data_IF_180849946886
#
_entry.id   IF_180849946886
#
_cell.length_a   1.000
_cell.length_b   1.000
_cell.length_c   1.000
_cell.angle_alpha   90.00
_cell.angle_beta   90.00
_cell.angle_gamma   90.00
#
_symmetry.space_group_name_H-M   'P 1'
#
loop_
_entity.id
_entity.type
_entity.pdbx_description
1 polymer ?
#
# COMPACT_ATOMS: atom_id res chain seq x y z
N UNK A 1 7.46 -19.43 -3.10
CA UNK A 1 7.14 -19.08 -4.77
C UNK A 1 6.61 -17.83 -4.68
N UNK A 2 5.64 -17.39 -3.74
CA UNK A 2 4.93 -15.84 -3.55
C UNK A 2 6.28 -15.06 -3.16
N UNK A 3 7.42 -15.15 -2.49
CA UNK A 3 8.44 -14.10 -2.50
C UNK A 3 9.04 -14.34 -3.33
N UNK A 4 9.45 -15.50 -4.51
CA UNK A 4 9.99 -14.83 -5.73
C UNK A 4 9.35 -14.03 -6.38
N UNK A 5 8.24 -13.88 -7.31
CA UNK A 5 7.11 -13.73 -7.67
C UNK A 5 7.64 -11.99 -6.66
N UNK A 6 7.30 -11.46 -5.81
CA UNK A 6 7.41 -10.65 -5.07
C UNK A 6 8.57 -9.89 -5.44
N UNK A 7 9.72 -10.72 -5.49
CA UNK A 7 11.42 -9.78 -5.10
C UNK A 7 11.43 -9.47 -7.12
N UNK A 8 10.98 -10.91 -7.63
CA UNK A 8 11.10 -9.98 -9.34
C UNK A 8 10.64 -8.99 -9.68
N UNK A 9 9.11 -8.32 -8.95
CA UNK A 9 7.97 -7.45 -9.30
C UNK A 9 8.72 -6.50 -8.76
N UNK A 10 9.51 -6.60 -7.60
CA UNK A 10 10.81 -4.95 -6.85
C UNK A 10 11.27 -4.48 -7.94
N UNK A 11 12.02 -5.70 -8.70
CA UNK A 11 13.43 -5.47 -9.44
C UNK A 11 13.21 -5.16 -10.64
N UNK A 12 11.63 -5.28 -11.34
CA UNK A 12 11.34 -4.92 -12.53
C UNK A 12 10.82 -4.12 -12.11
N UNK A 13 9.91 -3.56 -10.86
CA UNK A 13 9.34 -1.74 -11.01
C UNK A 13 10.48 -0.76 -10.67
N UNK A 14 11.62 -1.14 -10.22
CA UNK A 14 12.70 -0.51 -10.04
C UNK A 14 13.46 -0.09 -11.50
N UNK A 15 13.81 -0.90 -12.16
CA UNK A 15 13.46 -1.13 -13.76
C UNK A 15 13.08 0.00 -14.17
N UNK A 16 11.29 -0.56 -14.56
CA UNK A 16 10.62 0.45 -15.45
C UNK A 16 10.34 2.13 -14.57
N UNK A 17 10.48 2.26 -13.37
CA UNK A 17 10.41 3.38 -13.09
C UNK A 17 11.93 4.56 -13.14
N UNK A 18 12.96 4.18 -13.52
CA UNK A 18 13.78 4.59 -13.75
C UNK A 18 13.81 5.57 -15.25
N UNK A 19 13.06 4.81 -16.20
CA UNK A 19 12.90 5.41 -17.73
C UNK A 19 11.05 5.86 -17.33
N UNK A 20 9.81 5.33 -16.79
CA UNK A 20 8.87 5.76 -17.04
C UNK A 20 8.32 6.53 -15.65
N UNK A 21 7.28 7.86 -15.88
CA UNK A 21 7.30 9.10 -15.01
C UNK A 21 5.71 8.60 -14.31
N UNK A 22 4.35 8.11 -15.37
CA UNK A 22 3.49 8.14 -14.70
C UNK A 22 3.12 6.69 -14.42
N UNK A 23 2.19 6.44 -13.77
CA UNK A 23 1.86 5.35 -12.93
C UNK A 23 1.05 4.00 -13.62
N UNK A 24 0.31 4.80 -14.95
CA UNK A 24 -0.51 3.79 -15.65
C UNK A 24 0.45 2.87 -16.94
N UNK A 25 1.58 3.80 -17.40
CA UNK A 25 2.81 2.88 -18.28
C UNK A 25 3.64 2.22 -17.41
N UNK A 26 3.76 2.63 -16.09
CA UNK A 26 4.45 1.33 -15.13
C UNK A 26 4.06 0.15 -15.11
N UNK A 27 2.84 0.47 -14.80
CA UNK A 27 2.07 -0.66 -14.19
C UNK A 27 1.72 -1.37 -15.51
N UNK A 28 1.10 -0.97 -16.37
CA UNK A 28 1.26 -1.79 -18.15
C UNK A 28 2.50 -2.54 -18.38
N UNK A 29 3.83 -2.32 -18.00
CA UNK A 29 4.94 -2.65 -18.54
C UNK A 29 5.24 -3.42 -17.44
N UNK A 30 5.11 -3.22 -16.00
CA UNK A 30 5.44 -4.50 -15.07
C UNK A 30 4.15 -5.81 -15.47
N UNK A 31 2.85 -6.09 -16.17
CA UNK A 31 2.30 -6.25 -16.06
C UNK A 31 2.91 -7.26 -17.28
N UNK A 32 3.42 -6.61 -18.44
CA UNK A 32 3.93 -7.50 -19.71
C UNK A 32 4.79 -8.34 -19.06
N UNK A 33 6.14 -7.79 -18.61
CA UNK A 33 6.92 -8.26 -17.95
C UNK A 33 6.84 -9.27 -17.72
N UNK A 34 5.92 -9.47 -16.64
CA UNK A 34 5.48 -10.62 -14.91
C UNK A 34 4.90 -11.57 -15.89
N UNK A 35 3.64 -11.38 -16.99
CA UNK A 35 3.03 -11.95 -17.68
C UNK A 35 4.48 -12.90 -18.65
N UNK A 36 5.62 -12.58 -19.32
CA UNK A 36 6.43 -13.14 -19.96
C UNK A 36 6.74 -14.08 -19.29
N UNK A 37 6.65 -15.78 -19.78
CA UNK A 37 7.26 -17.07 -19.07
C UNK A 37 6.54 -17.38 -18.15
N UNK A 38 5.13 -17.00 -17.59
CA UNK A 38 4.55 -17.12 -16.68
C UNK A 38 3.89 -18.36 -16.60
N UNK A 39 3.98 -19.44 -17.06
CA UNK A 39 3.26 -20.71 -16.96
C UNK A 39 2.85 -21.28 -16.05
N UNK A 40 3.09 -21.04 -14.74
CA UNK A 40 2.00 -21.49 -13.52
C UNK A 40 1.29 -20.58 -13.16
N UNK A 41 0.62 -19.04 -13.82
CA UNK A 41 -0.38 -18.36 -13.72
C UNK A 41 -0.24 -17.76 -12.49
N UNK A 42 0.95 -17.18 -11.93
CA UNK A 42 1.21 -16.64 -11.00
C UNK A 42 0.99 -14.81 -10.77
N UNK A 43 0.02 -14.35 -10.19
CA UNK A 43 -0.30 -13.10 -10.02
C UNK A 43 0.04 -12.38 -8.77
N UNK A 44 0.12 -11.23 -8.85
CA UNK A 44 -0.08 -10.10 -8.04
C UNK A 44 -0.91 -8.75 -7.78
N UNK A 45 -1.14 -8.46 -6.93
CA UNK A 45 -2.09 -7.30 -6.23
C UNK A 45 -1.21 -6.30 -6.26
N UNK A 46 -1.00 -5.09 -6.84
CA UNK A 46 -0.25 -3.86 -6.33
C UNK A 46 -1.01 -2.63 -6.54
N UNK A 47 -0.35 -1.56 -5.89
CA UNK A 47 -0.73 -0.41 -6.05
C UNK A 47 0.31 0.63 -6.47
N UNK A 48 0.35 1.35 -7.38
CA UNK A 48 1.33 2.06 -7.20
C UNK A 48 0.87 3.62 -7.50
N UNK A 49 1.65 4.72 -6.40
CA UNK A 49 1.39 6.03 -6.37
C UNK A 49 2.77 6.89 -6.95
N UNK A 50 1.93 8.03 -7.39
CA UNK A 50 3.47 9.48 -7.87
C UNK A 50 2.90 11.09 -7.51
N UNK A 51 3.46 11.10 -6.42
CA UNK A 51 2.40 12.40 -5.54
C UNK A 51 3.48 13.48 -5.63
N UNK A 52 3.02 14.56 -6.23
CA UNK A 52 3.72 15.84 -6.34
C UNK A 52 3.42 16.60 -5.20
N UNK A 53 4.68 16.30 -4.70
CA UNK A 53 5.11 17.42 -3.45
C UNK A 53 4.59 18.90 -3.00
N UNK A 54 4.49 19.30 -4.39
CA UNK A 54 4.01 20.95 -4.28
C UNK A 54 2.68 21.31 -4.33
N UNK A 55 2.02 20.37 -5.15
CA UNK A 55 0.83 20.19 -5.74
C UNK A 55 -0.47 19.35 -5.00
N UNK A 56 0.40 18.41 -4.30
CA UNK A 56 -0.38 17.20 -3.49
C UNK A 56 -0.93 16.26 -4.41
N UNK A 57 -0.61 16.52 -6.46
CA UNK A 57 -1.50 15.53 -7.00
C UNK A 57 -0.93 14.11 -6.92
N UNK A 58 -1.73 13.57 -6.21
CA UNK A 58 -1.59 12.43 -6.50
C UNK A 58 -1.86 11.07 -7.87
N UNK A 59 -1.02 10.73 -8.89
CA UNK A 59 -1.75 10.18 -10.04
C UNK A 59 -1.14 8.96 -9.17
N UNK A 60 -2.41 7.84 -9.50
CA UNK A 60 -2.21 6.38 -9.29
C UNK A 60 -3.17 5.40 -10.15
N UNK A 61 -2.08 4.17 -10.13
CA UNK A 61 -2.40 2.87 -10.66
C UNK A 61 -2.96 1.99 -9.84
N UNK A 62 -4.40 1.38 -9.44
CA UNK A 62 -4.35 0.12 -8.49
C UNK A 62 -4.83 -1.25 -9.42
N UNK A 63 -3.43 -2.15 -9.08
CA UNK A 63 -3.90 -3.43 -9.85
C UNK A 63 -4.65 -4.62 -9.24
N UNK A 64 -5.86 -4.08 -8.68
CA UNK A 64 -6.45 -5.06 -8.07
C UNK A 64 -6.16 -5.23 -6.19
N UNK A 65 -5.49 -4.43 -5.51
CA UNK A 65 -5.20 -3.94 -4.50
C UNK A 65 -6.23 -3.36 -3.63
N UNK A 66 -5.92 -3.43 -2.42
CA UNK A 66 -7.15 -2.59 -1.38
C UNK A 66 -6.78 -1.66 -2.16
N UNK A 67 -8.14 -0.53 -1.46
CA UNK A 67 -8.14 0.41 -2.27
C UNK A 67 -7.43 1.61 -1.07
N UNK A 68 -6.08 2.30 -0.98
CA UNK A 68 -5.84 3.27 0.18
C UNK A 68 -7.25 3.69 0.55
N UNK A 69 -6.62 4.76 2.04
CA UNK A 69 -7.68 5.15 2.51
C UNK A 69 -7.58 6.78 2.77
N UNK A 70 -7.95 7.79 2.50
CA UNK A 70 -7.81 9.26 2.99
C UNK A 70 -8.40 9.11 4.43
N UNK A 71 -7.54 9.30 4.99
CA UNK A 71 -7.83 10.22 6.32
C UNK A 71 -7.76 12.29 6.41
N UNK A 72 -8.67 12.80 5.90
CA UNK A 72 -8.52 13.75 5.66
C UNK A 72 -8.09 14.89 7.34
N UNK A 73 -8.35 16.35 6.77
CA UNK A 73 -7.86 17.48 8.21
C UNK A 73 -9.25 16.98 9.05
N UNK A 74 -10.06 17.34 8.35
CA UNK A 74 -11.76 17.03 9.27
C UNK A 74 -12.10 15.79 10.12
N UNK A 75 -10.84 14.68 9.91
CA UNK A 75 -11.28 13.33 10.63
C UNK A 75 -12.27 12.16 9.62
N UNK A 76 -12.35 12.80 8.93
CA UNK A 76 -13.33 12.17 7.83
C UNK A 76 -12.41 11.36 7.23
N UNK A 77 -12.57 9.69 7.08
CA UNK A 77 -11.93 8.49 6.55
C UNK A 77 -12.73 7.94 5.05
N UNK A 78 -12.10 7.86 4.23
CA UNK A 78 -12.82 7.37 3.14
C UNK A 78 -11.62 7.13 2.07
N UNK A 79 -12.04 5.65 1.12
CA UNK A 79 -11.29 4.95 0.24
C UNK A 79 -11.19 5.67 -0.94
N UNK A 80 -9.86 5.78 -1.64
CA UNK A 80 -9.59 6.47 -2.99
C UNK A 80 -10.79 5.92 -3.85
N UNK A 81 -11.00 6.40 -4.79
CA UNK A 81 -11.48 6.22 -5.82
C UNK A 81 -10.84 5.46 -6.61
N UNK A 82 -11.78 4.07 -7.32
CA UNK A 82 -10.78 2.58 -8.05
C UNK A 82 -11.25 2.45 -8.92
N UNK A 83 -10.40 2.94 -10.84
CA UNK A 83 -10.74 1.90 -11.85
C UNK A 83 -10.71 0.76 -11.48
N UNK A 84 -12.02 -0.12 -12.15
CA UNK A 84 -11.66 -1.67 -12.03
C UNK A 84 -10.38 -2.14 -13.32
N UNK A 85 -8.71 -2.59 -12.58
CA UNK A 85 -7.69 -2.90 -13.18
C UNK A 85 -7.65 -4.29 -12.58
N UNK A 86 -7.07 -5.57 -13.75
CA UNK A 86 -7.10 -6.87 -13.29
C UNK A 86 -5.78 -6.90 -12.53
N UNK A 87 -5.47 -8.17 -11.54
CA UNK A 87 -4.24 -7.98 -11.04
C UNK A 87 -3.16 -8.00 -12.29
N UNK A 88 -1.96 -8.11 -11.78
CA UNK A 88 -0.93 -7.94 -12.70
C UNK A 88 0.09 -10.03 -12.65
N UNK A 89 0.24 -10.09 -14.15
CA UNK A 89 0.39 -11.33 -14.14
C UNK A 89 -0.69 -12.06 -14.84
N UNK A 90 -1.70 -11.82 -14.78
CA UNK A 90 -2.77 -12.65 -15.45
C UNK A 90 -2.95 -12.57 -16.69
N UNK A 91 -3.15 -11.32 -17.71
CA UNK A 91 -3.41 -11.40 -19.01
C UNK A 91 -1.94 -10.16 -19.18
N UNK A 92 -1.14 -10.46 -20.23
CA UNK A 92 0.27 -9.75 -20.50
C UNK A 92 -0.30 -8.51 -21.18
N UNK A 93 -1.31 -8.48 -22.31
CA UNK A 93 -2.00 -7.36 -23.07
C UNK A 93 -2.96 -6.46 -22.55
N UNK A 94 -3.30 -6.62 -20.86
CA UNK A 94 -4.24 -5.75 -20.69
C UNK A 94 -3.65 -4.15 -20.23
N UNK A 95 -4.20 -3.67 -20.65
CA UNK A 95 -4.12 -2.34 -20.50
C UNK A 95 -4.43 -1.64 -19.31
N UNK A 96 -3.71 -0.89 -18.26
CA UNK A 96 -4.20 -0.26 -17.12
C UNK A 96 -4.14 0.82 -17.19
N UNK A 97 -5.05 1.55 -16.51
CA UNK A 97 -5.68 2.83 -16.19
C UNK A 97 -5.56 3.25 -15.35
N UNK A 98 -4.86 4.69 -14.97
CA UNK A 98 -4.52 5.35 -14.16
C UNK A 98 -5.61 6.48 -13.58
N UNK A 99 -5.44 6.97 -12.68
CA UNK A 99 -6.51 8.39 -11.68
C UNK A 99 -5.72 9.04 -11.34
N UNK A 100 -5.91 10.11 -11.37
CA UNK A 100 -5.83 11.53 -10.13
C UNK A 100 -7.00 12.06 -9.33
N UNK A 101 -6.17 12.24 -7.89
CA UNK A 101 -6.98 12.61 -6.91
C UNK A 101 -5.57 14.40 -6.66
N UNK A 102 -6.42 15.16 -5.99
CA UNK A 102 -5.24 15.98 -4.73
C UNK A 102 -5.41 15.55 -3.26
N UNK A 103 -4.35 15.43 -2.69
CA UNK A 103 -4.60 15.27 -1.37
C UNK A 103 -4.26 16.65 -0.74
N UNK A 104 -5.23 17.11 0.11
CA UNK A 104 -5.07 18.10 1.01
C UNK A 104 -4.25 18.31 1.90
N UNK A 105 -3.47 19.45 2.07
CA UNK A 105 -2.21 19.31 3.37
C UNK A 105 -2.65 19.17 4.10
N UNK A 106 -2.30 18.82 5.15
CA UNK A 106 -2.01 17.59 6.84
C UNK A 106 -2.94 16.78 6.40
N UNK A 107 -3.47 16.17 5.34
CA UNK A 107 -4.39 15.02 5.04
C UNK A 107 -3.06 13.51 5.43
N UNK A 108 -3.67 12.67 5.79
CA UNK A 108 -2.86 11.23 5.73
C UNK A 108 -3.33 10.25 4.36
N UNK A 109 -2.66 9.45 3.72
CA UNK A 109 -2.64 8.27 3.13
C UNK A 109 -2.32 6.99 3.59
N UNK A 110 -3.28 6.33 4.07
CA UNK A 110 -3.36 5.01 4.31
C UNK A 110 -3.68 3.86 3.78
N UNK A 111 -2.36 2.63 3.21
CA UNK A 111 -2.45 1.59 2.47
C UNK A 111 -2.01 0.55 3.35
N UNK A 112 -2.74 -0.66 2.76
CA UNK A 112 -2.86 -1.62 3.86
C UNK A 112 -3.18 -3.28 3.32
N UNK A 113 -2.51 -4.33 3.46
CA UNK A 113 -3.09 -5.31 2.95
C UNK A 113 -4.26 -5.78 3.40
N UNK A 114 -4.26 -6.69 2.98
CA UNK A 114 -5.90 -8.02 3.39
C UNK A 114 -5.45 -8.46 4.73
N UNK A 115 -4.66 -8.86 4.83
CA UNK A 115 -4.15 -9.27 6.12
C UNK A 115 -4.89 -8.22 7.29
N UNK A 116 -4.76 -7.25 7.10
CA UNK A 116 -5.34 -6.07 8.25
C UNK A 116 -7.10 -5.89 8.29
N UNK A 117 -7.64 -6.09 7.48
CA UNK A 117 -9.07 -6.11 7.25
C UNK A 117 -9.64 -7.38 7.62
N UNK A 118 -8.87 -8.79 6.91
CA UNK A 118 -9.15 -9.69 6.99
C UNK A 118 -8.59 -11.05 8.01
N UNK A 119 -8.17 -9.74 8.93
CA UNK A 119 -7.37 -10.60 10.18
C UNK A 119 -8.80 -11.51 11.39
N UNK A 120 -8.73 -12.25 11.14
CA UNK A 120 -9.78 -13.20 11.80
C UNK A 120 -9.49 -13.35 13.76
N UNK A 121 -11.04 -13.68 14.56
CA UNK A 121 -10.72 -14.21 15.27
C UNK A 121 -11.12 -15.67 16.03
N UNK A 122 -11.13 -15.77 17.15
CA UNK A 122 -11.61 -17.39 17.31
C UNK A 122 -12.84 -17.83 16.70
N UNK A 123 -14.10 -16.77 16.48
CA UNK A 123 -14.73 -17.13 15.90
C UNK A 123 -14.95 -17.23 14.42
N UNK A 124 -13.80 -16.70 13.58
CA UNK A 124 -13.64 -16.83 12.24
C UNK A 124 -14.39 -15.36 11.97
N UNK A 125 -14.80 -14.54 12.72
CA UNK A 125 -15.29 -13.15 12.26
C UNK A 125 -13.95 -12.33 11.75
N UNK A 126 -13.97 -11.80 10.52
CA UNK A 126 -12.95 -10.74 10.14
C UNK A 126 -13.02 -9.35 10.64
N UNK A 127 -11.75 -8.99 10.97
CA UNK A 127 -12.06 -7.73 11.77
C UNK A 127 -12.70 -6.59 10.56
N UNK A 128 -12.65 -6.63 9.32
CA UNK A 128 -13.37 -5.81 8.67
C UNK A 128 -13.19 -4.36 8.55
N UNK A 129 -13.43 -3.97 7.15
CA UNK A 129 -13.62 -2.38 7.02
C UNK A 129 -14.01 -1.09 7.65
N UNK A 130 -15.52 -1.87 8.26
CA UNK A 130 -15.97 -1.03 8.89
C UNK A 130 -14.96 -0.36 10.51
N UNK A 131 -14.45 -1.69 11.02
CA UNK A 131 -13.77 -1.19 12.19
C UNK A 131 -12.52 -0.56 11.92
N UNK A 132 -11.95 -0.93 10.68
CA UNK A 132 -10.87 -0.07 10.41
C UNK A 132 -11.13 1.55 10.49
N UNK A 133 -11.74 1.61 9.48
CA UNK A 133 -12.61 3.25 9.54
C UNK A 133 -12.86 3.74 10.59
N UNK A 134 -13.85 3.44 11.44
CA UNK A 134 -13.87 3.65 12.86
C UNK A 134 -12.53 4.07 13.98
N UNK A 135 -11.69 3.21 13.77
CA UNK A 135 -10.50 3.17 14.31
C UNK A 135 -9.80 4.42 13.77
N UNK A 136 -9.71 4.51 12.90
CA UNK A 136 -8.78 5.30 11.70
C UNK A 136 -9.17 6.90 12.41
N UNK A 137 -10.74 6.76 12.02
CA UNK A 137 -11.31 8.38 12.48
C UNK A 137 -11.45 8.59 13.90
N UNK A 138 -11.28 7.78 14.72
CA UNK A 138 -10.67 7.94 16.31
C UNK A 138 -9.57 8.41 16.63
N UNK A 139 -8.71 8.03 15.76
CA UNK A 139 -7.17 8.36 15.32
C UNK A 139 -6.64 9.18 14.72
N UNK A 140 -7.44 9.84 14.29
CA UNK A 140 -7.14 10.94 12.91
C UNK A 140 -6.26 12.01 13.07
N UNK A 141 -6.00 12.62 14.36
CA UNK A 141 -5.54 13.52 15.08
C UNK A 141 -3.87 13.06 14.98
N UNK A 142 -3.72 12.02 15.01
CA UNK A 142 -2.28 11.47 15.71
C UNK A 142 -1.31 11.37 14.59
N UNK A 143 0.29 11.03 14.66
CA UNK A 143 0.83 11.07 14.27
C UNK A 143 0.80 9.74 12.84
N UNK A 144 1.50 9.65 11.84
CA UNK A 144 1.18 8.14 11.18
C UNK A 144 1.83 6.82 12.05
N UNK A 145 2.78 6.95 12.27
CA UNK A 145 3.61 5.86 13.51
C UNK A 145 2.18 5.57 14.49
N UNK A 146 2.04 6.42 15.04
CA UNK A 146 0.73 6.23 16.31
C UNK A 146 -0.19 6.05 15.68
N UNK A 147 -0.84 6.16 14.36
CA UNK A 147 -1.70 5.77 13.90
C UNK A 147 -1.77 4.25 13.24
N UNK A 148 -0.65 3.97 12.59
CA UNK A 148 0.26 2.38 12.59
C UNK A 148 0.30 1.36 13.85
N UNK A 149 0.52 2.02 14.96
CA UNK A 149 0.32 1.61 16.34
C UNK A 149 -0.88 0.75 16.84
N UNK A 150 -1.72 1.93 16.55
CA UNK A 150 -2.87 1.67 16.81
C UNK A 150 -3.81 0.63 16.40
N UNK A 151 -3.86 0.82 15.42
CA UNK A 151 -4.09 -0.79 14.14
C UNK A 151 -3.60 -1.65 14.71
N UNK A 152 -2.28 -1.80 14.81
CA UNK A 152 -1.82 -3.11 15.34
C UNK A 152 -2.09 -3.75 16.88
N UNK A 153 -2.73 -2.56 17.58
CA UNK A 153 -3.21 -2.72 18.86
C UNK A 153 -4.55 -3.07 18.53
N UNK A 154 -5.61 -2.91 18.00
CA UNK A 154 -6.98 -3.53 17.81
C UNK A 154 -7.32 -4.36 16.70
N UNK A 155 -6.20 -4.87 16.01
CA UNK A 155 -6.05 -6.26 15.17
C UNK A 155 -5.69 -7.11 16.14
N UNK A 156 -4.84 -7.26 16.97
CA UNK A 156 -4.62 -7.50 18.56
C UNK A 156 -5.28 -8.11 19.05
N UNK A 157 -6.17 -7.07 19.35
CA UNK A 157 -7.39 -7.05 20.40
C UNK A 157 -8.58 -7.78 19.44
N UNK A 158 -8.78 -7.60 18.95
CA UNK A 158 -9.69 -8.15 17.84
C UNK A 158 -9.45 -10.25 17.67
N UNK A 159 -8.50 -10.42 17.57
CA UNK A 159 -7.74 -11.32 17.30
C UNK A 159 -7.73 -12.29 18.47
N UNK A 160 -7.14 -11.89 19.77
CA UNK A 160 -7.53 -12.59 21.04
C UNK A 160 -6.12 -13.63 20.97
N UNK A 161 -6.48 -14.50 21.45
CA UNK A 161 -5.97 -15.78 20.80
C UNK A 161 -5.73 -16.58 19.48
N UNK A 162 -6.09 -16.43 18.50
CA UNK A 162 -6.11 -16.67 17.35
C UNK A 162 -4.86 -16.01 16.51
N UNK A 163 -4.24 -17.43 15.91
CA UNK A 163 -2.97 -17.26 14.89
C UNK A 163 -3.34 -16.31 13.51
N UNK A 164 -2.31 -15.52 13.24
CA UNK A 164 -2.29 -14.44 12.75
C UNK A 164 -2.53 -15.62 11.24
N UNK A 165 -3.75 -14.90 10.34
CA UNK A 165 -3.72 -15.76 9.16
C UNK A 165 -2.86 -15.11 7.95
N UNK A 166 -2.63 -14.27 7.79
CA UNK A 166 -2.03 -13.41 6.77
C UNK A 166 -0.54 -12.32 7.20
N UNK A 167 -0.18 -11.74 5.94
CA UNK A 167 1.40 -10.70 6.33
C UNK A 167 0.52 -9.36 6.48
N UNK A 168 0.76 -8.53 7.88
CA UNK A 168 -0.07 -7.56 7.64
C UNK A 168 1.09 -7.19 7.10
N UNK A 169 0.87 -5.54 6.51
CA UNK A 169 1.82 -4.92 6.16
C UNK A 169 1.00 -3.61 5.99
N UNK A 170 1.48 -2.52 6.55
CA UNK A 170 0.52 -1.02 6.39
C UNK A 170 1.75 -0.21 5.90
N UNK A 171 1.72 0.86 5.28
CA UNK A 171 2.02 2.20 5.02
C UNK A 171 0.81 3.32 5.46
N UNK A 172 1.77 4.24 6.68
CA UNK A 172 0.73 5.45 6.26
C UNK A 172 1.63 6.79 6.38
N UNK A 173 1.08 7.54 5.37
CA UNK A 173 1.97 9.05 5.60
C UNK A 173 1.06 10.54 5.33
N UNK A 174 1.90 11.61 5.86
CA UNK A 174 0.71 12.74 6.38
C UNK A 174 1.41 14.21 4.94
N UNK A 175 0.43 14.02 4.50
CA UNK A 175 1.23 14.82 3.21
C UNK A 175 0.97 16.56 3.97
N UNK A 176 2.57 17.03 3.95
CA UNK A 176 2.87 18.55 4.29
C UNK A 176 3.70 18.92 3.04
N UNK A 177 3.36 20.15 3.31
CA UNK A 177 4.15 21.27 2.50
C UNK A 177 5.73 21.26 2.85
N UNK A 178 5.98 21.13 3.76
CA UNK A 178 6.97 21.30 4.31
C UNK A 178 8.03 20.11 5.42
N UNK A 179 7.51 19.11 5.16
CA UNK A 179 8.21 17.64 4.80
C UNK A 179 7.39 16.71 5.10
N UNK A 180 7.93 15.61 4.46
CA UNK A 180 7.36 14.46 4.35
C UNK A 180 7.24 13.70 5.77
N UNK A 181 6.40 13.28 7.05
CA UNK A 181 6.24 12.44 7.11
C UNK A 181 6.34 11.07 6.75
N UNK A 182 7.01 10.18 7.59
CA UNK A 182 6.96 8.53 6.58
C UNK A 182 6.95 7.47 7.81
N UNK A 183 5.95 7.29 7.93
CA UNK A 183 6.39 5.87 8.60
C UNK A 183 6.05 4.19 8.27
N UNK A 184 6.16 3.38 8.34
CA UNK A 184 6.15 2.44 7.37
C UNK A 184 6.58 1.13 9.03
N UNK A 185 5.46 0.48 9.45
CA UNK A 185 5.75 -0.44 10.58
C UNK A 185 5.21 -2.06 9.85
N UNK A 186 6.18 -3.16 9.67
CA UNK A 186 5.67 -4.30 9.20
C UNK A 186 5.88 -5.24 10.71
N UNK A 187 4.68 -5.91 10.47
CA UNK A 187 4.80 -7.13 11.36
C UNK A 187 4.68 -8.54 10.87
N UNK A 188 5.82 -8.74 11.17
CA UNK A 188 5.81 -10.27 10.72
C UNK A 188 7.01 -11.23 10.62
N UNK A 189 7.83 -11.18 10.37
CA UNK A 189 9.65 -11.63 10.41
C UNK A 189 10.49 -10.75 10.81
N UNK A 190 10.94 -10.59 11.36
CA UNK A 190 12.65 -10.06 11.91
C UNK A 190 13.37 -9.60 10.56
N UNK A 191 13.74 -10.69 9.96
CA UNK A 191 14.22 -10.85 8.95
C UNK A 191 13.82 -9.78 7.81
N UNK A 192 12.46 -9.66 7.43
CA UNK A 192 11.56 -8.67 6.55
C UNK A 192 12.14 -7.10 6.60
N UNK A 193 12.13 -7.04 8.32
CA UNK A 193 11.84 -5.49 8.41
C UNK A 193 13.07 -4.98 7.93
N UNK A 194 14.36 -6.41 8.15
CA UNK A 194 15.75 -5.41 7.84
C UNK A 194 15.93 -5.26 6.17
N UNK A 195 15.01 -6.08 5.16
CA UNK A 195 15.09 -6.19 3.57
C UNK A 195 14.05 -4.20 3.35
N UNK A 196 12.91 -3.91 4.30
CA UNK A 196 12.37 -3.19 3.57
C UNK A 196 12.66 -1.81 4.45
N UNK A 197 13.75 -1.99 5.84
CA UNK A 197 14.02 -1.02 6.14
C UNK A 197 15.28 -0.14 4.94
N UNK A 198 16.24 -1.92 4.64
CA UNK A 198 17.24 -1.42 3.60
C UNK A 198 16.20 -0.50 2.00
N UNK A 199 15.24 -0.64 1.78
CA UNK A 199 14.89 -0.24 0.70
C UNK A 199 14.72 1.54 1.34
N UNK A 200 13.70 1.16 2.15
CA UNK A 200 13.42 2.70 2.72
C UNK A 200 14.80 3.33 2.91
N UNK A 201 15.63 2.90 3.33
CA UNK A 201 17.45 3.84 3.38
C UNK A 201 17.79 4.12 1.59
N UNK A 202 17.47 3.34 0.77
CA UNK A 202 18.06 3.59 -0.64
C UNK A 202 16.61 4.64 -1.01
N UNK A 203 15.84 4.50 -0.90
CA UNK A 203 14.75 5.58 -1.34
C UNK A 203 14.84 7.07 -0.58
N UNK A 204 15.65 7.19 0.40
CA UNK A 204 15.70 8.17 0.92
C UNK A 204 17.13 8.84 0.68
N UNK A 205 17.86 7.69 0.68
CA UNK A 205 19.43 8.52 -0.47
C UNK A 205 19.24 9.13 -1.47
N UNK A 206 18.03 7.87 -2.35
CA UNK A 206 18.08 8.56 -4.31
C UNK A 206 17.36 9.75 -4.32
N UNK A 207 16.24 10.25 -3.13
CA UNK A 207 15.84 11.40 -2.99
C UNK A 207 16.49 12.63 -2.43
N UNK A 208 17.57 12.44 -1.95
CA UNK A 208 18.23 13.31 -1.04
C UNK A 208 17.26 13.93 -0.17
N UNK A 209 16.58 13.20 0.77
CA UNK A 209 15.92 13.13 1.88
C UNK A 209 17.19 13.28 3.55
#
# INVERSE_FOLDING_TARGET
PASLVMAVTCRLFRSVASYLDNSEDIMTSLNSSLSDGNESNMFCTAFIGVLDLKSGELEYCNAGHNAPLVIGVDGNVAPIDIVPNLPLGLFGDFKYKGQKMTLDKGSMLYLFTDGVNEAENMEKEQFGNERLVDMLKSNSSKRPAEVIEATFAEIRRHAGEAEQSDDITIVCFKYNTESMEKSIVLANDISEISRLNMFIEEIAEEFSL
#
